data_IF_447405378922
#
_entry.id   IF_447405378922
#
_cell.length_a   1.000
_cell.length_b   1.000
_cell.length_c   1.000
_cell.angle_alpha   90.00
_cell.angle_beta   90.00
_cell.angle_gamma   90.00
#
_symmetry.space_group_name_H-M   'P 1'
#
loop_
_entity.id
_entity.type
_entity.pdbx_description
1 polymer ?
#
# COMPACT_ATOMS: atom_id res chain seq x y z
N UNK A 1 16.73 -11.86 81.46
CA UNK A 1 17.12 -12.67 79.79
C UNK A 1 18.46 -12.78 79.64
N UNK A 2 19.37 -13.33 79.73
CA UNK A 2 21.28 -13.39 80.17
C UNK A 2 21.50 -13.51 78.73
N UNK A 3 22.38 -12.92 78.01
CA UNK A 3 22.82 -12.95 76.45
C UNK A 3 22.95 -13.84 75.97
N UNK A 4 23.41 -15.40 76.95
CA UNK A 4 23.66 -16.42 76.05
C UNK A 4 22.54 -17.15 75.97
N UNK A 5 21.24 -16.85 76.94
CA UNK A 5 19.63 -17.27 76.25
C UNK A 5 19.37 -16.77 75.09
N UNK A 6 19.84 -15.45 74.34
CA UNK A 6 19.35 -14.61 73.36
C UNK A 6 19.96 -15.33 72.45
N UNK A 7 21.31 -15.37 72.48
CA UNK A 7 22.13 -16.06 71.28
C UNK A 7 21.54 -17.69 70.94
N UNK A 8 21.37 -18.69 71.75
CA UNK A 8 20.59 -19.59 71.93
C UNK A 8 19.39 -19.74 70.91
N UNK A 9 18.33 -18.72 71.47
CA UNK A 9 16.88 -18.45 71.09
C UNK A 9 17.19 -18.27 69.78
N UNK A 10 18.09 -17.16 68.90
CA UNK A 10 18.66 -16.40 67.99
C UNK A 10 18.49 -18.10 66.65
N UNK A 11 19.87 -18.70 67.38
CA UNK A 11 20.54 -19.79 66.70
C UNK A 11 19.44 -20.77 66.49
N UNK A 12 18.67 -20.95 67.61
CA UNK A 12 17.63 -22.13 67.76
C UNK A 12 16.53 -21.79 66.10
N UNK A 13 16.16 -20.01 66.32
CA UNK A 13 15.17 -19.89 65.28
C UNK A 13 15.64 -19.88 63.71
N UNK A 14 17.34 -19.09 64.28
CA UNK A 14 18.04 -18.78 62.49
C UNK A 14 17.77 -20.29 61.87
N UNK A 15 17.60 -21.86 62.51
CA UNK A 15 17.64 -22.88 62.11
C UNK A 15 16.47 -23.30 61.69
N UNK A 16 15.28 -23.38 62.28
CA UNK A 16 14.24 -23.59 63.02
C UNK A 16 12.99 -23.17 61.07
N UNK A 17 13.81 -21.87 60.90
CA UNK A 17 13.18 -21.29 59.24
C UNK A 17 13.71 -22.22 58.53
N UNK A 18 12.36 -22.76 58.03
CA UNK A 18 12.73 -23.38 56.65
C UNK A 18 11.86 -22.67 55.65
N UNK A 19 12.36 -22.41 54.39
CA UNK A 19 11.49 -22.00 53.69
C UNK A 19 10.76 -23.08 52.92
N UNK A 20 9.11 -22.72 53.49
CA UNK A 20 8.12 -24.02 53.02
C UNK A 20 7.49 -23.62 52.12
N UNK A 21 7.86 -22.61 51.19
CA UNK A 21 7.15 -22.64 49.97
C UNK A 21 8.56 -22.61 48.48
N UNK A 22 8.37 -23.65 48.50
CA UNK A 22 9.92 -23.63 46.86
C UNK A 22 8.72 -24.07 45.69
N UNK A 23 8.94 -22.85 44.64
CA UNK A 23 8.34 -22.79 43.50
C UNK A 23 8.66 -24.47 42.99
N UNK A 24 7.57 -25.39 42.66
CA UNK A 24 7.41 -26.24 42.06
C UNK A 24 7.39 -26.09 40.10
N UNK A 25 8.29 -26.52 39.50
CA UNK A 25 7.96 -25.73 38.28
C UNK A 25 7.42 -26.52 37.43
N UNK A 26 7.74 -27.83 37.77
CA UNK A 26 6.44 -29.19 37.26
C UNK A 26 5.10 -28.95 37.77
N UNK A 27 4.64 -28.62 38.56
CA UNK A 27 3.51 -28.42 39.35
C UNK A 27 2.84 -26.73 38.58
N UNK A 28 3.89 -25.94 37.99
CA UNK A 28 3.14 -24.62 37.43
C UNK A 28 3.53 -24.83 35.62
N UNK A 29 3.61 -25.55 35.46
CA UNK A 29 3.67 -26.33 34.23
C UNK A 29 2.62 -26.97 33.82
N UNK A 30 2.31 -28.15 34.63
CA UNK A 30 1.22 -28.94 34.60
C UNK A 30 -0.34 -28.18 35.10
N UNK A 31 -0.45 -27.12 35.94
CA UNK A 31 -1.56 -26.21 36.33
C UNK A 31 -1.40 -25.35 34.92
N UNK A 32 -0.60 -24.39 34.04
CA UNK A 32 -0.42 -24.25 33.17
C UNK A 32 -1.26 -24.05 31.89
N UNK A 33 -0.56 -25.94 31.93
CA UNK A 33 -1.05 -26.62 30.69
C UNK A 33 -2.67 -27.13 30.74
N UNK A 34 -3.05 -27.19 32.22
CA UNK A 34 -4.60 -27.69 32.46
C UNK A 34 -5.16 -26.33 32.56
N UNK A 35 -4.75 -25.10 32.37
CA UNK A 35 -5.69 -24.37 32.48
C UNK A 35 -6.14 -23.77 31.09
N UNK A 36 -4.76 -23.99 29.93
CA UNK A 36 -4.89 -23.72 28.79
C UNK A 36 -5.91 -24.62 28.00
N UNK A 37 -5.52 -25.85 28.55
CA UNK A 37 -6.97 -26.91 27.75
C UNK A 37 -8.19 -26.64 28.10
N UNK A 38 -8.28 -25.93 29.11
CA UNK A 38 -9.34 -25.27 29.88
C UNK A 38 -10.21 -24.17 29.48
N UNK A 39 -9.32 -23.43 28.61
CA UNK A 39 -10.05 -22.31 27.68
C UNK A 39 -10.38 -22.97 26.25
N UNK A 40 -11.72 -22.94 26.26
CA UNK A 40 -12.58 -23.25 25.17
C UNK A 40 -11.78 -22.25 23.70
N UNK A 41 -11.41 -22.71 22.64
CA UNK A 41 -10.84 -22.26 21.80
C UNK A 41 -11.92 -21.00 20.71
N UNK A 42 -12.13 -19.99 20.84
CA UNK A 42 -12.20 -18.53 20.08
C UNK A 42 -12.40 -19.72 18.29
N UNK A 43 -14.17 -19.95 18.30
CA UNK A 43 -14.66 -20.53 16.74
C UNK A 43 -15.26 -19.05 16.50
N UNK A 44 -14.50 -19.29 14.56
CA UNK A 44 -15.08 -18.06 14.09
C UNK A 44 -15.21 -18.84 12.48
N UNK A 45 -16.51 -19.12 12.14
CA UNK A 45 -17.29 -19.55 11.02
C UNK A 45 -17.08 -18.46 9.81
N UNK A 46 -17.06 -19.19 8.71
CA UNK A 46 -16.97 -18.60 7.75
C UNK A 46 -18.44 -17.87 7.12
N UNK A 47 -18.48 -16.60 6.87
CA UNK A 47 -19.61 -15.89 6.75
C UNK A 47 -20.36 -15.37 7.97
N UNK A 48 -19.36 -15.66 9.28
CA UNK A 48 -20.05 -15.53 10.90
C UNK A 48 -19.90 -13.60 10.41
N UNK A 49 -21.21 -12.90 11.01
CA UNK A 49 -21.03 -11.55 10.55
C UNK A 49 -20.52 -11.10 12.52
N UNK A 50 -19.35 -10.18 12.65
CA UNK A 50 -18.80 -10.50 13.91
C UNK A 50 -19.22 -8.89 14.26
N UNK A 51 -19.32 -8.23 13.47
CA UNK A 51 -20.26 -7.09 13.78
C UNK A 51 -20.65 -6.28 13.10
N UNK A 52 -21.77 -5.21 13.06
CA UNK A 52 -23.02 -4.93 12.20
C UNK A 52 -22.55 -3.42 12.10
N UNK A 53 -22.48 -2.19 11.27
CA UNK A 53 -22.42 -0.93 10.90
C UNK A 53 -23.36 -0.18 11.85
N UNK A 54 -23.25 0.47 13.11
CA UNK A 54 -23.82 0.98 13.97
C UNK A 54 -23.94 0.47 15.26
N UNK A 55 -23.02 -0.90 15.20
CA UNK A 55 -23.32 -1.34 16.88
C UNK A 55 -21.82 -1.37 17.37
N UNK A 56 -21.92 -1.14 18.73
CA UNK A 56 -20.71 -1.02 18.99
C UNK A 56 -19.80 -2.46 19.39
N UNK A 57 -18.52 -2.16 19.35
CA UNK A 57 -17.57 -3.27 19.32
C UNK A 57 -17.48 -3.71 20.75
N UNK A 58 -17.93 -4.61 20.82
CA UNK A 58 -17.64 -5.26 22.43
C UNK A 58 -16.13 -6.06 22.87
N UNK A 59 -15.99 -6.77 23.99
CA UNK A 59 -14.73 -7.06 23.71
C UNK A 59 -14.04 -8.45 22.96
N UNK A 60 -15.28 -9.50 22.77
CA UNK A 60 -15.35 -10.43 22.49
C UNK A 60 -15.01 -10.18 20.52
N UNK A 61 -16.10 -8.97 19.90
CA UNK A 61 -15.76 -9.17 19.05
C UNK A 61 -14.59 -8.70 18.50
N UNK A 62 -13.84 -7.55 19.41
CA UNK A 62 -12.72 -7.00 18.61
C UNK A 62 -11.57 -8.17 18.84
N UNK A 63 -11.74 -9.18 20.08
CA UNK A 63 -10.82 -10.12 19.93
C UNK A 63 -10.87 -10.70 18.69
N UNK A 64 -12.40 -11.22 18.09
CA UNK A 64 -12.29 -11.87 17.11
C UNK A 64 -11.69 -11.21 15.98
N UNK A 65 -12.22 -9.75 15.89
CA UNK A 65 -11.07 -8.87 14.60
C UNK A 65 -9.70 -9.21 14.67
N UNK A 66 -9.04 -8.80 16.23
CA UNK A 66 -7.41 -9.18 16.33
C UNK A 66 -6.91 -10.28 15.67
N UNK A 67 -7.99 -11.60 16.15
CA UNK A 67 -7.56 -12.84 15.42
C UNK A 67 -7.42 -12.87 13.89
N UNK A 68 -8.44 -12.20 13.02
CA UNK A 68 -8.63 -12.16 11.95
C UNK A 68 -7.37 -11.49 11.13
N UNK A 69 -6.84 -10.27 12.27
CA UNK A 69 -6.06 -9.47 11.81
C UNK A 69 -5.99 -8.30 10.70
N UNK A 70 -7.55 -8.18 11.16
CA UNK A 70 -8.40 -6.75 10.89
C UNK A 70 -8.54 -5.30 11.61
N UNK A 71 -7.60 -5.97 12.91
CA UNK A 71 -7.10 -5.04 13.57
C UNK A 71 -6.02 -4.12 13.23
N UNK A 72 -4.94 -5.03 13.22
CA UNK A 72 -4.02 -4.51 13.16
C UNK A 72 -3.72 -3.94 11.92
N UNK A 73 -4.04 -2.51 11.70
CA UNK A 73 -2.78 -1.94 10.44
C UNK A 73 -1.70 -2.08 10.38
N UNK A 74 -1.04 -2.99 10.19
CA UNK A 74 0.17 -2.93 9.96
C UNK A 74 0.40 -2.24 8.66
N UNK A 75 0.50 -0.63 8.97
CA UNK A 75 0.73 -0.58 7.73
C UNK A 75 2.41 -1.15 7.14
N UNK A 76 1.90 -1.94 5.83
CA UNK A 76 3.13 -2.01 5.38
C UNK A 76 3.95 -1.01 4.80
N UNK A 77 5.58 -1.49 4.90
CA UNK A 77 6.31 -0.03 4.68
C UNK A 77 6.24 -0.31 2.77
N UNK A 78 6.12 -1.44 2.73
CA UNK A 78 5.98 -2.18 0.83
C UNK A 78 5.64 -1.37 0.03
N UNK A 79 4.46 -1.07 -0.38
CA UNK A 79 3.51 -0.10 -1.03
C UNK A 79 4.99 1.19 -0.68
N UNK A 80 5.33 1.59 0.44
CA UNK A 80 6.09 3.21 0.29
C UNK A 80 7.36 2.80 -0.22
N UNK A 81 7.50 2.25 -0.15
CA UNK A 81 8.85 0.89 -0.70
C UNK A 81 9.08 0.96 -2.07
N UNK A 82 8.16 0.40 -2.33
CA UNK A 82 8.00 0.27 -3.78
C UNK A 82 7.23 1.52 -4.69
N UNK A 83 6.83 2.55 -4.47
CA UNK A 83 6.29 3.75 -4.88
C UNK A 83 7.84 4.59 -4.95
N UNK A 84 8.70 4.60 -4.03
CA UNK A 84 10.36 5.38 -4.14
C UNK A 84 10.82 4.65 -5.34
N UNK A 85 11.12 3.47 -4.91
CA UNK A 85 11.66 3.01 -6.20
C UNK A 85 11.27 3.01 -7.18
N UNK A 86 9.83 2.76 -7.88
CA UNK A 86 9.15 3.37 -9.20
C UNK A 86 9.31 4.88 -9.71
N UNK A 87 9.16 5.93 -8.46
CA UNK A 87 9.77 7.01 -9.07
C UNK A 87 11.18 7.30 -9.03
N UNK A 88 11.98 6.59 -8.64
CA UNK A 88 13.15 6.38 -8.79
C UNK A 88 13.63 5.85 -10.37
N UNK A 89 13.36 5.13 -10.88
CA UNK A 89 13.17 4.17 -12.26
C UNK A 89 12.74 5.16 -13.22
N UNK A 90 11.95 5.88 -12.78
CA UNK A 90 10.91 6.68 -13.44
C UNK A 90 12.15 8.35 -13.90
N UNK A 91 12.77 8.62 -12.73
CA UNK A 91 13.99 9.35 -12.98
C UNK A 91 15.03 8.85 -13.81
N UNK A 92 15.87 7.65 -13.89
CA UNK A 92 16.44 7.38 -14.11
C UNK A 92 16.36 7.00 -15.78
N UNK A 93 15.36 6.67 -16.16
CA UNK A 93 14.72 6.36 -17.64
C UNK A 93 14.55 8.05 -18.01
N UNK A 94 14.24 8.63 -17.42
CA UNK A 94 13.52 10.46 -17.97
C UNK A 94 14.97 10.86 -18.50
N UNK A 95 16.65 10.46 -17.02
CA UNK A 95 17.74 11.23 -17.50
C UNK A 95 18.50 10.28 -18.37
N UNK A 96 18.42 8.75 -18.79
CA UNK A 96 18.81 8.37 -19.92
C UNK A 96 18.42 9.12 -21.46
N UNK A 97 17.26 9.34 -21.28
CA UNK A 97 16.44 9.58 -22.54
C UNK A 97 16.66 11.01 -23.09
N UNK A 98 16.82 11.93 -21.77
CA UNK A 98 17.50 13.17 -22.08
C UNK A 98 18.93 13.06 -22.66
N UNK A 99 19.68 12.45 -22.41
CA UNK A 99 20.97 12.39 -22.87
C UNK A 99 21.07 12.24 -24.06
N UNK A 100 20.55 11.49 -25.16
CA UNK A 100 20.59 11.41 -26.41
C UNK A 100 19.92 12.49 -26.96
N UNK A 101 19.97 14.20 -26.20
CA UNK A 101 19.80 15.42 -27.08
C UNK A 101 21.03 15.82 -26.24
N UNK A 102 21.83 16.05 -27.68
CA UNK A 102 23.53 16.78 -27.03
C UNK A 102 23.04 18.51 -26.95
N UNK A 103 22.39 19.29 -26.92
CA UNK A 103 22.22 20.38 -26.96
C UNK A 103 21.50 20.61 -25.20
N UNK A 104 22.07 21.42 -24.79
CA UNK A 104 21.85 21.42 -23.23
C UNK A 104 20.03 22.32 -23.21
N UNK A 105 19.92 23.18 -24.10
CA UNK A 105 18.47 23.84 -23.90
C UNK A 105 17.10 22.72 -24.23
N UNK A 106 17.88 22.08 -25.29
CA UNK A 106 16.66 21.15 -26.06
C UNK A 106 16.39 19.86 -24.62
N UNK A 107 17.70 19.79 -24.23
CA UNK A 107 17.53 18.62 -23.11
C UNK A 107 16.59 18.91 -21.75
N UNK A 108 16.89 20.23 -21.47
CA UNK A 108 16.17 21.35 -20.68
C UNK A 108 14.62 20.88 -20.58
N UNK A 109 14.18 21.94 -22.03
CA UNK A 109 12.96 21.24 -22.73
C UNK A 109 11.96 20.36 -22.60
N UNK A 110 13.38 19.22 -23.19
CA UNK A 110 12.45 17.89 -23.16
C UNK A 110 11.84 17.49 -21.48
N UNK A 111 12.65 17.47 -20.61
CA UNK A 111 12.63 17.00 -18.73
C UNK A 111 11.16 17.83 -18.28
N UNK A 112 11.60 19.05 -18.82
CA UNK A 112 10.47 20.01 -18.65
C UNK A 112 8.89 19.84 -18.87
N UNK A 113 9.05 19.13 -19.96
CA UNK A 113 7.76 19.35 -20.75
C UNK A 113 7.41 17.61 -20.23
N UNK A 114 8.13 17.19 -20.23
CA UNK A 114 7.84 15.51 -19.72
C UNK A 114 7.38 15.48 -18.30
N UNK A 115 8.21 16.43 -17.12
CA UNK A 115 7.77 16.47 -15.57
C UNK A 115 6.43 17.30 -15.59
N UNK A 116 6.33 17.94 -16.62
CA UNK A 116 5.25 18.58 -16.15
C UNK A 116 3.58 18.14 -16.92
N UNK A 117 3.78 17.67 -18.32
CA UNK A 117 2.64 16.55 -18.26
C UNK A 117 2.34 15.24 -17.44
N UNK A 118 3.35 14.48 -16.85
CA UNK A 118 3.22 13.62 -15.64
C UNK A 118 2.52 14.10 -14.71
N UNK A 119 2.87 15.52 -13.95
CA UNK A 119 2.26 15.80 -13.20
C UNK A 119 1.15 16.62 -13.34
N UNK A 120 0.64 17.03 -14.01
CA UNK A 120 -0.70 17.23 -14.69
C UNK A 120 -1.74 15.84 -14.47
N UNK A 121 -0.69 14.87 -15.07
CA UNK A 121 -1.68 13.51 -15.29
C UNK A 121 -2.01 13.36 -13.44
N UNK A 122 -0.70 13.33 -12.76
CA UNK A 122 -0.71 12.45 -11.31
C UNK A 122 -1.86 13.67 -10.30
N UNK A 123 -2.10 14.97 -11.14
CA UNK A 123 -2.75 15.67 -10.59
C UNK A 123 -4.91 15.75 -10.77
N UNK A 124 -4.50 14.76 -11.90
CA UNK A 124 -5.87 14.64 -12.89
C UNK A 124 -6.38 13.27 -12.03
N UNK A 125 -5.32 12.52 -12.16
CA UNK A 125 -5.75 10.73 -11.23
C UNK A 125 -6.52 10.82 -9.80
N UNK A 126 -5.42 11.90 -9.10
CA UNK A 126 -5.84 11.95 -8.25
C UNK A 126 -7.54 13.16 -7.39
N UNK A 127 -7.49 14.15 -8.07
CA UNK A 127 -9.31 14.41 -8.41
C UNK A 127 -10.12 13.49 -9.30
N UNK A 128 -9.77 12.74 -9.99
CA UNK A 128 -10.76 11.41 -9.74
C UNK A 128 -11.05 10.57 -8.72
N UNK A 129 -9.69 10.44 -7.81
CA UNK A 129 -9.28 9.57 -6.80
C UNK A 129 -10.66 10.05 -5.89
N UNK A 130 -10.65 11.36 -5.52
CA UNK A 130 -11.43 12.51 -4.67
C UNK A 130 -12.72 12.10 -5.18
N UNK A 131 -13.55 11.84 -5.93
CA UNK A 131 -14.49 11.67 -6.60
C UNK A 131 -15.55 10.17 -6.10
N UNK A 132 -14.09 9.06 -5.94
CA UNK A 132 -14.77 8.00 -5.91
C UNK A 132 -15.22 7.79 -4.50
N UNK A 133 -16.06 6.40 -4.33
CA UNK A 133 -17.07 6.24 -3.72
C UNK A 133 -16.98 4.70 -3.43
N UNK A 134 -17.75 3.90 -2.88
CA UNK A 134 -17.68 2.35 -2.88
C UNK A 134 -18.70 1.79 -3.90
N UNK A 135 -19.89 2.84 -3.65
CA UNK A 135 -21.05 2.30 -5.33
C UNK A 135 -20.59 3.27 -6.51
N UNK A 136 -18.99 4.05 -6.49
CA UNK A 136 -19.22 4.67 -8.09
C UNK A 136 -17.65 4.21 -8.29
N UNK A 137 -16.87 3.32 -7.86
CA UNK A 137 -15.64 2.53 -8.15
C UNK A 137 -15.31 2.58 -9.61
N UNK A 138 -15.87 2.66 -10.57
CA UNK A 138 -15.71 3.08 -11.90
C UNK A 138 -14.94 4.42 -12.34
N UNK A 139 -15.02 5.68 -11.62
CA UNK A 139 -15.34 6.52 -11.67
C UNK A 139 -13.42 6.84 -12.64
N UNK A 140 -12.72 5.99 -12.08
CA UNK A 140 -11.22 6.42 -12.58
C UNK A 140 -11.54 5.95 -13.82
N UNK A 141 -12.11 4.99 -14.08
CA UNK A 141 -12.13 5.10 -16.17
C UNK A 141 -12.58 6.26 -16.78
N UNK A 142 -13.32 7.34 -16.26
CA UNK A 142 -13.62 8.56 -16.87
C UNK A 142 -12.05 9.20 -17.14
N UNK A 143 -11.16 8.65 -16.50
CA UNK A 143 -9.46 9.48 -16.34
C UNK A 143 -9.43 9.13 -17.94
N UNK A 144 -8.98 10.79 -18.97
CA UNK A 144 -8.02 10.28 -20.10
C UNK A 144 -6.87 9.69 -20.61
N UNK A 145 -6.58 8.10 -19.98
CA UNK A 145 -5.58 7.73 -19.77
C UNK A 145 -4.74 8.21 -21.19
N UNK A 146 -4.85 7.67 -22.47
CA UNK A 146 -4.67 8.01 -23.70
C UNK A 146 -3.89 9.95 -23.92
N UNK A 147 -4.59 10.44 -23.13
CA UNK A 147 -4.26 11.97 -23.52
C UNK A 147 -2.50 12.42 -23.04
N UNK A 148 -2.50 11.93 -22.30
CA UNK A 148 -0.88 12.70 -21.85
C UNK A 148 0.03 11.67 -22.38
N UNK A 149 0.30 10.54 -22.75
CA UNK A 149 0.92 9.40 -23.74
C UNK A 149 1.16 10.26 -24.83
N UNK A 150 -0.22 10.33 -25.45
CA UNK A 150 -0.68 11.19 -26.96
C UNK A 150 0.05 12.11 -27.11
N UNK A 151 0.40 13.26 -25.96
CA UNK A 151 0.77 15.06 -26.14
C UNK A 151 2.43 14.19 -26.35
N UNK A 152 2.69 13.61 -25.33
CA UNK A 152 4.27 13.20 -25.50
C UNK A 152 4.66 12.22 -26.73
N UNK A 153 3.63 12.20 -27.34
CA UNK A 153 3.86 11.33 -28.47
C UNK A 153 4.74 12.12 -29.75
N UNK A 154 3.18 13.29 -29.54
CA UNK A 154 3.34 14.60 -30.73
C UNK A 154 4.33 15.56 -30.39
N UNK A 155 4.37 15.54 -29.17
CA UNK A 155 5.56 16.79 -28.90
C UNK A 155 6.78 16.86 -28.87
N UNK A 156 7.31 15.68 -28.11
CA UNK A 156 8.13 15.03 -27.63
C UNK A 156 9.00 14.26 -29.16
N UNK A 157 8.67 12.79 -28.59
CA UNK A 157 8.65 11.47 -29.50
C UNK A 157 8.12 10.43 -28.77
N UNK A 158 8.00 9.35 -29.79
CA UNK A 158 7.36 8.21 -29.45
C UNK A 158 7.60 7.25 -28.18
N UNK A 159 8.93 7.63 -28.05
CA UNK A 159 9.55 7.14 -26.43
C UNK A 159 9.41 7.41 -25.33
N UNK A 160 8.98 8.59 -25.33
CA UNK A 160 8.38 9.35 -24.13
C UNK A 160 7.02 8.94 -23.94
N UNK A 161 6.08 9.13 -25.07
CA UNK A 161 5.26 8.46 -25.13
C UNK A 161 4.67 7.22 -24.41
N UNK A 162 5.47 6.05 -24.97
CA UNK A 162 4.99 4.71 -24.21
C UNK A 162 6.04 4.86 -22.88
N UNK A 163 6.51 5.54 -22.58
CA UNK A 163 7.09 5.77 -21.17
C UNK A 163 6.02 6.19 -20.10
N UNK A 164 5.29 7.39 -20.94
CA UNK A 164 4.66 7.93 -20.11
C UNK A 164 3.73 7.46 -19.50
N UNK A 165 3.10 6.21 -20.76
CA UNK A 165 1.94 5.23 -20.69
C UNK A 165 2.12 4.36 -19.29
N UNK A 166 3.59 3.93 -19.82
CA UNK A 166 4.03 2.77 -18.07
C UNK A 166 3.86 2.70 -16.99
N UNK A 167 4.89 4.57 -16.75
CA UNK A 167 5.17 5.19 -15.70
C UNK A 167 3.42 5.87 -14.88
N UNK A 168 2.31 6.28 -15.99
CA UNK A 168 1.24 6.28 -15.93
C UNK A 168 0.33 5.06 -14.87
N UNK A 169 0.02 4.16 -15.59
CA UNK A 169 -0.13 2.54 -14.96
C UNK A 169 0.52 2.37 -13.72
N UNK A 170 1.66 2.41 -13.57
CA UNK A 170 2.28 2.38 -12.12
C UNK A 170 2.00 3.03 -11.44
N UNK A 171 1.68 4.86 -11.65
CA UNK A 171 1.31 5.74 -10.74
C UNK A 171 -0.19 5.48 -10.29
N UNK A 172 -1.13 5.26 -10.87
CA UNK A 172 -2.22 4.78 -11.27
C UNK A 172 -2.55 3.91 -9.90
N UNK A 173 -2.17 2.51 -9.94
CA UNK A 173 -1.77 1.56 -9.59
C UNK A 173 -1.21 2.35 -7.74
N UNK A 174 -0.69 2.69 -7.39
CA UNK A 174 -0.29 3.58 -6.16
C UNK A 174 -1.52 4.67 -5.83
N UNK A 175 -2.17 5.76 -7.01
CA UNK A 175 -2.98 6.63 -6.47
C UNK A 175 -4.34 5.00 -5.65
N UNK A 176 -4.48 4.40 -6.29
CA UNK A 176 -5.75 3.92 -6.16
C UNK A 176 -5.81 2.84 -5.42
N UNK A 177 -4.32 2.44 -4.89
CA UNK A 177 -4.12 0.99 -3.95
C UNK A 177 -5.23 1.52 -2.73
N UNK A 178 -5.43 0.09 -2.35
CA UNK A 178 -6.43 0.23 -1.09
C UNK A 178 -7.68 0.95 -1.10
N UNK A 179 -8.18 1.53 -2.13
CA UNK A 179 -9.22 2.58 -2.32
C UNK A 179 -10.40 1.66 -2.99
N UNK A 180 -9.94 0.78 -3.84
CA UNK A 180 -10.66 -0.05 -4.41
C UNK A 180 -10.23 -1.70 -4.69
N UNK A 181 -11.27 -2.15 -5.07
CA UNK A 181 -11.40 -3.68 -4.78
C UNK A 181 -10.42 -4.66 -5.79
N UNK A 182 -8.86 -5.40 -5.42
CA UNK A 182 -7.99 -5.88 -6.14
C UNK A 182 -8.45 -6.15 -7.62
N UNK A 183 -9.52 -6.87 -7.98
CA UNK A 183 -9.92 -7.61 -9.20
C UNK A 183 -9.94 -6.21 -10.24
N UNK A 184 -10.85 -5.11 -9.89
CA UNK A 184 -11.34 -3.81 -10.24
C UNK A 184 -9.81 -2.91 -10.71
N UNK A 185 -9.34 -3.06 -9.72
CA UNK A 185 -8.18 -1.77 -9.73
C UNK A 185 -6.96 -2.46 -10.92
N UNK A 186 -7.39 -3.78 -11.28
CA UNK A 186 -6.48 -4.45 -12.79
C UNK A 186 -7.34 -4.16 -13.61
N UNK A 187 -8.58 -3.86 -13.70
CA UNK A 187 -9.00 -3.35 -15.01
C UNK A 187 -9.02 -2.37 -15.33
N UNK A 188 -8.56 -0.97 -14.08
CA UNK A 188 -8.06 0.00 -14.81
C UNK A 188 -6.60 0.36 -14.78
N UNK A 189 -6.00 -0.52 -14.37
CA UNK A 189 -4.19 -0.96 -14.74
C UNK A 189 -4.19 -0.69 -16.10
N UNK A 190 -5.15 -2.34 -16.75
CA UNK A 190 -4.76 -2.58 -17.76
C UNK A 190 -5.61 -1.83 -19.27
N UNK A 191 -6.60 -0.51 -18.36
CA UNK A 191 -7.17 0.10 -19.25
C UNK A 191 -6.60 1.03 -19.95
N UNK A 192 -5.80 1.91 -19.08
CA UNK A 192 -4.64 3.10 -18.60
C UNK A 192 -3.24 2.65 -19.51
N UNK A 193 -3.10 1.07 -19.33
CA UNK A 193 -1.65 0.95 -20.09
C UNK A 193 -2.36 0.24 -21.75
N UNK A 194 -3.22 -0.25 -21.81
CA UNK A 194 -3.56 -0.36 -23.16
C UNK A 194 -4.24 1.44 -24.02
N UNK A 195 -5.16 1.94 -23.23
CA UNK A 195 -5.63 2.56 -23.76
C UNK A 195 -3.96 3.95 -23.99
N UNK A 196 -3.02 4.30 -23.04
CA UNK A 196 -2.14 5.27 -23.21
C UNK A 196 -0.84 4.59 -24.26
N UNK A 197 -0.65 2.90 -24.78
CA UNK A 197 0.12 2.38 -26.03
C UNK A 197 -0.68 2.58 -27.07
N UNK A 198 -1.78 2.19 -27.08
CA UNK A 198 -2.89 2.88 -28.25
C UNK A 198 -2.64 4.17 -29.15
N UNK A 199 -2.58 4.79 -27.60
CA UNK A 199 -2.26 6.24 -28.39
C UNK A 199 -0.59 6.68 -29.10
N UNK A 200 0.25 5.85 -28.81
CA UNK A 200 1.75 6.13 -28.89
C UNK A 200 1.91 5.37 -30.44
N UNK A 201 0.61 4.56 -30.96
CA UNK A 201 0.94 4.03 -32.19
C UNK A 201 0.39 5.31 -33.39
N UNK A 202 -0.41 6.04 -32.72
CA UNK A 202 -1.22 7.19 -34.03
C UNK A 202 0.69 8.07 -34.44
N UNK A 203 0.56 7.87 -35.77
CA UNK A 203 1.82 8.98 -36.36
C UNK A 203 1.39 10.52 -36.43
N UNK A 204 2.17 11.12 -36.49
CA UNK A 204 1.90 12.84 -35.82
C UNK A 204 1.53 12.98 -37.69
N UNK A 205 1.88 12.82 -38.56
CA UNK A 205 1.69 12.77 -40.25
C UNK A 205 0.18 12.18 -40.21
N UNK A 206 -0.33 11.11 -40.40
CA UNK A 206 -1.85 10.62 -40.16
C UNK A 206 -2.59 11.89 -39.94
N UNK A 207 -2.56 12.30 -38.38
CA UNK A 207 -2.81 13.13 -38.06
C UNK A 207 -3.80 13.95 -38.53
N UNK A 208 -2.44 14.98 -38.90
CA UNK A 208 -2.86 16.39 -39.59
C UNK A 208 -3.44 16.25 -41.26
N UNK A 209 -2.99 15.24 -41.48
CA UNK A 209 -3.61 14.64 -43.39
C UNK A 209 -4.91 14.57 -43.09
N UNK A 210 -5.50 13.91 -42.22
CA UNK A 210 -7.17 13.61 -41.46
C UNK A 210 -7.55 14.78 -41.13
N UNK A 211 -6.96 15.75 -40.46
CA UNK A 211 -7.58 17.10 -39.88
C UNK A 211 -7.74 18.14 -41.17
N UNK A 212 -6.99 18.15 -42.03
CA UNK A 212 -6.78 18.96 -43.12
C UNK A 212 -7.98 18.45 -44.19
N UNK A 213 -8.05 17.08 -44.23
CA UNK A 213 -8.80 16.75 -45.19
C UNK A 213 -10.38 16.78 -44.51
N UNK A 214 -10.25 16.66 -43.43
CA UNK A 214 -11.76 16.83 -42.95
C UNK A 214 -12.64 18.75 -42.63
N UNK A 215 -11.36 19.40 -43.23
CA UNK A 215 -11.61 20.65 -43.15
C UNK A 215 -11.92 21.32 -44.46
N UNK A 216 -11.61 20.94 -44.93
CA UNK A 216 -11.96 20.99 -46.83
C UNK A 216 -13.23 20.08 -47.23
#
# INVERSE_FOLDING_TARGET
MTPDQQQTIHYLVDQGIVVNDVLNEKKTEELKQSARSAVQPVMIYQGEIIVREGNQIDADAMKKLELLGLTSQTTSIFPLVAMILAVLLQIAVLVYNSMQYHEAGKRTEYVLFYVTAMSISVLLMKFFQLFQTEQAAFIPLFYPAAFVPLVLNFFLNRRAGIMAALFQAVSALFIFYGSIGTNFLTVILMAYLFSGLLATVLKRQRVSEQWFSAMM
#
